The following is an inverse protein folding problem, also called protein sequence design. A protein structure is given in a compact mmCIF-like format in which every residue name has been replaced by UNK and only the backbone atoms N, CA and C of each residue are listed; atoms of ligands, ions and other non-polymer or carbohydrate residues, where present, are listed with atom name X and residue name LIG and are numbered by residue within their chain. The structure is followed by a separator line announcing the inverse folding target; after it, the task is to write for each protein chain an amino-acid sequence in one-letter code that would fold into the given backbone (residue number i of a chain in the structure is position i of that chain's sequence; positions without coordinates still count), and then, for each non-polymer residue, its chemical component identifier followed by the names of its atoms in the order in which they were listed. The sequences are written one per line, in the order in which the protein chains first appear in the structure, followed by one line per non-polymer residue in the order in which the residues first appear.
data_IF_550518547427
#
_entry.id   IF_550518547427
#
_cell.length_a   1.000
_cell.length_b   1.000
_cell.length_c   1.000
_cell.angle_alpha   90.00
_cell.angle_beta   90.00
_cell.angle_gamma   90.00
#
_symmetry.space_group_name_H-M   'P 1'
#
loop_
_entity.id
_entity.type
_entity.pdbx_description
1 polymer ?
#
# COMPACT_ATOMS: atom_id res chain seq x y z
N UNK A 1 14.85 76.79 38.77
CA UNK A 1 15.46 75.99 38.83
C UNK A 1 14.88 74.52 38.64
N UNK A 2 15.16 73.45 37.46
CA UNK A 2 14.93 71.97 37.47
C UNK A 2 14.73 71.50 36.02
N UNK A 3 16.00 71.36 35.63
CA UNK A 3 16.43 70.66 34.19
C UNK A 3 15.87 69.63 34.18
N UNK A 4 15.00 68.78 33.11
CA UNK A 4 15.23 67.38 32.76
C UNK A 4 14.93 67.59 30.98
N UNK A 5 16.02 66.75 30.76
CA UNK A 5 16.28 66.61 29.27
C UNK A 5 15.17 65.04 29.03
N UNK A 6 14.53 65.29 27.81
CA UNK A 6 14.46 63.44 27.23
C UNK A 6 14.86 63.56 25.95
N UNK A 7 15.61 62.72 25.43
CA UNK A 7 16.58 62.49 24.28
C UNK A 7 15.50 61.82 23.55
N UNK A 8 15.60 61.75 21.91
CA UNK A 8 15.33 61.87 20.81
C UNK A 8 15.88 60.66 20.33
N UNK A 9 15.15 59.31 19.69
CA UNK A 9 15.78 58.27 18.84
C UNK A 9 15.17 58.20 17.85
N UNK A 10 15.72 57.86 16.24
CA UNK A 10 14.79 57.82 15.16
C UNK A 10 14.76 56.40 15.14
N UNK A 11 13.74 55.72 14.58
CA UNK A 11 13.50 54.42 14.37
C UNK A 11 13.70 54.18 12.53
N UNK A 12 14.92 53.54 12.38
CA UNK A 12 15.23 52.52 11.13
C UNK A 12 14.84 51.22 11.08
N UNK A 13 13.72 51.29 10.15
CA UNK A 13 12.86 49.97 9.38
C UNK A 13 14.33 49.38 8.30
N UNK A 14 14.84 48.18 8.64
CA UNK A 14 15.31 47.41 8.14
C UNK A 14 14.57 45.78 7.19
N UNK A 15 14.09 46.12 6.34
CA UNK A 15 13.32 45.54 4.87
C UNK A 15 14.17 44.51 4.93
N UNK A 16 14.24 42.88 5.22
CA UNK A 16 14.90 41.94 4.77
C UNK A 16 14.37 41.02 3.82
N UNK A 17 14.53 41.29 2.59
CA UNK A 17 14.13 40.27 1.51
C UNK A 17 14.06 38.66 1.08
N UNK A 18 13.68 37.89 2.02
CA UNK A 18 13.90 36.60 1.90
C UNK A 18 13.45 35.94 0.26
N UNK A 19 15.08 35.80 0.00
CA UNK A 19 15.19 34.85 -1.24
C UNK A 19 14.46 33.31 -1.27
N UNK A 20 13.69 32.94 -1.14
CA UNK A 20 12.98 31.63 -1.02
C UNK A 20 13.55 30.33 -2.66
N UNK A 21 14.71 29.76 -2.37
CA UNK A 21 14.88 28.72 -3.67
C UNK A 21 13.87 27.68 -3.36
N UNK A 22 12.75 27.27 -4.58
CA UNK A 22 12.24 26.59 -3.82
C UNK A 22 12.93 24.64 -4.40
N UNK A 23 12.68 24.01 -3.35
CA UNK A 23 14.04 22.44 -3.74
C UNK A 23 13.11 21.65 -4.25
N UNK A 24 13.45 22.00 -5.69
CA UNK A 24 13.03 20.92 -6.51
C UNK A 24 13.43 19.70 -6.73
N UNK A 25 14.47 18.92 -5.89
CA UNK A 25 14.86 17.58 -5.97
C UNK A 25 14.18 16.35 -6.23
N UNK A 26 13.22 16.82 -5.32
CA UNK A 26 12.03 15.38 -5.57
C UNK A 26 11.38 15.41 -7.12
N UNK A 27 10.54 16.29 -7.67
CA UNK A 27 9.88 15.93 -8.80
C UNK A 27 10.92 15.49 -10.02
N UNK A 28 11.88 16.23 -10.30
CA UNK A 28 12.70 15.31 -11.17
C UNK A 28 12.94 13.93 -11.57
N UNK A 29 13.27 13.47 -10.23
CA UNK A 29 13.38 12.06 -10.13
C UNK A 29 12.18 11.08 -10.70
N UNK A 30 11.02 11.41 -10.01
CA UNK A 30 9.46 11.10 -11.00
C UNK A 30 9.53 11.38 -12.07
N UNK A 31 9.54 12.23 -12.88
CA UNK A 31 9.45 12.49 -13.99
C UNK A 31 10.23 11.50 -14.63
N UNK A 32 11.72 11.26 -14.48
CA UNK A 32 12.71 10.61 -15.26
C UNK A 32 12.30 8.94 -14.99
N UNK A 33 11.81 8.35 -14.06
CA UNK A 33 11.34 7.27 -13.94
C UNK A 33 10.08 7.06 -14.55
N UNK A 34 8.93 7.87 -14.93
CA UNK A 34 7.96 7.96 -16.16
C UNK A 34 8.38 7.54 -16.82
N UNK A 35 9.77 8.67 -17.62
CA UNK A 35 10.06 8.42 -18.84
C UNK A 35 10.38 7.21 -19.13
N UNK A 36 11.32 6.68 -18.35
CA UNK A 36 12.21 5.57 -18.46
C UNK A 36 11.07 4.08 -18.60
N UNK A 37 9.70 4.32 -17.39
CA UNK A 37 8.86 3.03 -17.60
C UNK A 37 8.13 2.91 -18.92
N UNK A 38 7.97 4.87 -19.74
CA UNK A 38 7.34 4.76 -20.88
C UNK A 38 8.08 4.23 -22.03
N UNK A 39 9.20 4.08 -21.69
CA UNK A 39 10.91 3.65 -23.05
C UNK A 39 10.73 2.29 -23.10
N UNK A 40 10.39 1.62 -21.82
CA UNK A 40 10.32 0.19 -21.20
C UNK A 40 9.44 -0.47 -21.90
N UNK A 41 8.14 0.30 -22.02
CA UNK A 41 6.93 -0.59 -22.25
C UNK A 41 6.76 -0.50 -24.44
N UNK A 42 7.83 0.20 -24.82
CA UNK A 42 7.55 0.27 -26.34
C UNK A 42 8.61 -1.09 -27.52
N UNK A 43 9.04 -1.31 -25.83
CA UNK A 43 9.94 -2.93 -26.13
C UNK A 43 10.70 -3.08 -27.66
N UNK A 44 11.86 -1.87 -27.67
CA UNK A 44 12.43 -1.76 -29.43
C UNK A 44 13.15 -2.60 -29.87
N UNK A 45 12.78 -4.02 -29.36
CA UNK A 45 13.57 -5.05 -29.75
C UNK A 45 12.52 -6.29 -30.55
N UNK A 46 11.20 -5.98 -29.68
CA UNK A 46 10.03 -7.13 -30.13
C UNK A 46 9.36 -6.75 -31.51
N UNK A 47 9.49 -7.85 -31.95
CA UNK A 47 8.86 -8.34 -33.64
C UNK A 47 7.05 -7.92 -33.04
N UNK A 48 6.53 -8.19 -31.73
CA UNK A 48 5.16 -8.16 -31.95
C UNK A 48 4.93 -6.76 -31.08
N UNK A 49 3.80 -6.41 -31.86
CA UNK A 49 2.80 -4.64 -30.98
C UNK A 49 2.74 -5.02 -29.77
N UNK A 50 2.86 -4.11 -29.04
CA UNK A 50 2.34 -4.12 -27.11
C UNK A 50 1.26 -2.84 -27.36
N UNK A 51 0.17 -4.16 -27.24
CA UNK A 51 -1.30 -3.31 -27.06
C UNK A 51 -1.55 -2.66 -25.44
N UNK A 52 -0.85 -2.33 -25.21
CA UNK A 52 -0.83 -1.74 -23.20
C UNK A 52 -0.19 -0.72 -23.48
N UNK A 53 -0.81 0.51 -22.69
CA UNK A 53 0.37 1.70 -22.64
C UNK A 53 0.26 2.06 -21.07
N UNK A 54 1.20 2.69 -20.58
CA UNK A 54 1.53 3.19 -19.33
C UNK A 54 0.31 4.06 -18.83
N UNK A 55 -0.42 4.04 -18.19
CA UNK A 55 -1.67 5.00 -17.75
C UNK A 55 -0.75 4.87 -16.10
N UNK A 56 -0.37 6.86 -16.02
CA UNK A 56 0.24 7.48 -15.03
C UNK A 56 -0.60 7.71 -14.00
N UNK A 57 -0.09 7.55 -12.58
CA UNK A 57 -1.20 8.21 -11.31
C UNK A 57 -2.20 6.98 -11.08
N UNK A 58 -1.82 5.39 -11.55
CA UNK A 58 -2.95 4.77 -11.60
C UNK A 58 -2.40 3.74 -10.65
N UNK A 59 -3.20 3.19 -9.53
CA UNK A 59 -4.60 3.71 -8.86
C UNK A 59 -4.29 5.45 -8.20
N UNK A 60 -5.45 5.92 -8.54
CA UNK A 60 -5.50 6.94 -6.98
C UNK A 60 -5.99 6.37 -5.58
N UNK A 61 -4.97 6.20 -4.17
CA UNK A 61 -4.65 6.15 -3.60
C UNK A 61 -6.15 6.58 -2.49
N UNK A 62 -6.35 6.15 -1.42
CA UNK A 62 -7.08 7.22 -0.42
C UNK A 62 -6.54 7.77 0.39
N UNK A 63 -7.28 9.16 1.07
CA UNK A 63 -6.31 10.09 1.71
C UNK A 63 -5.72 9.42 2.83
N UNK A 64 -4.55 9.13 3.13
CA UNK A 64 -3.54 9.34 4.08
C UNK A 64 -3.41 7.80 3.69
N UNK A 65 -3.26 7.05 2.44
CA UNK A 65 -3.05 5.61 2.31
C UNK A 65 -1.88 5.42 1.72
N UNK A 66 -0.66 4.94 2.17
CA UNK A 66 0.77 5.06 1.80
C UNK A 66 0.43 3.96 0.73
N UNK A 67 1.71 4.32 -0.87
CA UNK A 67 2.33 2.99 -1.33
C UNK A 67 2.53 1.86 -0.89
N UNK A 68 2.07 0.50 -1.19
CA UNK A 68 3.33 -0.73 -0.80
C UNK A 68 3.15 -1.50 -1.95
N UNK A 69 3.98 -2.35 -1.42
CA UNK A 69 4.32 -3.90 -2.71
C UNK A 69 2.72 -4.22 -3.00
N UNK A 70 2.35 -3.97 -4.29
CA UNK A 70 1.48 -4.81 -4.66
C UNK A 70 1.51 -6.39 -4.76
N UNK A 71 0.71 -7.06 -3.78
CA UNK A 71 0.80 -8.44 -4.03
C UNK A 71 -0.05 -9.63 -4.76
N UNK A 72 -1.00 -9.01 -5.26
CA UNK A 72 -1.90 -9.59 -5.23
C UNK A 72 -3.00 -8.43 -6.41
N UNK A 73 -2.99 -9.22 -7.55
CA UNK A 73 -4.59 -8.35 -8.49
C UNK A 73 -5.32 -9.68 -8.91
N UNK A 74 -6.09 -9.30 -8.85
CA UNK A 74 -7.47 -10.26 -9.42
C UNK A 74 -8.58 -9.57 -10.22
N UNK A 75 -8.24 -8.75 -11.97
CA UNK A 75 -9.18 -9.21 -12.59
C UNK A 75 -10.84 -9.69 -12.30
N UNK A 76 -11.97 -8.45 -12.30
CA UNK A 76 -13.16 -8.91 -12.39
C UNK A 76 -14.36 -9.36 -13.54
N UNK A 77 -13.51 -8.97 -14.86
CA UNK A 77 -13.71 -9.63 -16.13
C UNK A 77 -14.57 -7.95 -16.37
N UNK A 78 -14.92 -6.98 -15.42
CA UNK A 78 -15.67 -6.17 -15.91
C UNK A 78 -15.16 -4.77 -16.39
N UNK A 79 -13.80 -4.82 -15.99
CA UNK A 79 -12.94 -3.81 -16.14
C UNK A 79 -12.05 -3.38 -14.63
N UNK A 80 -12.52 -3.83 -13.56
CA UNK A 80 -11.92 -3.26 -12.57
C UNK A 80 -11.13 -4.67 -12.09
N UNK A 81 -10.43 -4.26 -11.04
CA UNK A 81 -9.70 -5.51 -10.19
C UNK A 81 -9.62 -5.22 -8.67
N UNK A 82 -9.81 -6.26 -7.64
CA UNK A 82 -9.08 -6.77 -6.73
C UNK A 82 -7.32 -6.07 -6.18
N UNK A 83 -6.74 -5.53 -5.74
CA UNK A 83 -5.87 -5.36 -5.33
C UNK A 83 -5.62 -5.53 -3.88
N UNK A 84 -4.63 -6.84 -3.26
CA UNK A 84 -4.17 -6.89 -2.30
C UNK A 84 -2.08 -6.38 -2.14
N UNK A 85 -2.26 -5.48 -1.35
CA UNK A 85 -1.14 -4.41 -0.85
C UNK A 85 -0.57 -4.47 0.34
N UNK A 86 0.98 -4.38 0.64
CA UNK A 86 0.98 -4.03 2.02
C UNK A 86 1.36 -2.46 2.52
N UNK A 87 -0.19 -1.97 2.32
CA UNK A 87 -0.42 -0.48 2.59
C UNK A 87 -1.72 -1.03 3.44
N UNK A 88 -2.74 0.29 4.01
CA UNK A 88 -3.91 0.04 5.72
C UNK A 88 -4.66 0.70 4.31
N UNK A 89 -6.06 0.31 4.43
CA UNK A 89 -6.48 -0.97 4.09
C UNK A 89 -5.85 -1.73 2.99
N UNK A 90 -5.79 -2.65 3.18
CA UNK A 90 -5.10 -3.89 2.33
C UNK A 90 -5.52 -4.55 1.82
N UNK A 91 -6.89 -4.52 1.78
CA UNK A 91 -7.21 -5.31 0.06
C UNK A 91 -8.30 -3.83 -0.29
N UNK A 92 -8.22 -4.02 -1.83
CA UNK A 92 -8.82 -2.67 -2.48
C UNK A 92 -9.31 -3.04 -3.71
N UNK A 93 -10.50 -2.61 -4.01
CA UNK A 93 -11.53 -2.99 -5.33
C UNK A 93 -11.07 -1.66 -6.01
N UNK A 94 -10.58 -1.68 -7.13
CA UNK A 94 -10.04 -0.29 -8.10
C UNK A 94 -10.82 -0.75 -9.06
N UNK A 95 -11.46 0.25 -9.52
CA UNK A 95 -12.13 0.37 -10.86
C UNK A 95 -10.98 0.78 -11.99
N UNK A 96 -11.52 0.53 -13.28
CA UNK A 96 -11.09 0.90 -14.79
C UNK A 96 -10.08 2.31 -14.64
N UNK A 97 -11.14 3.45 -14.29
CA UNK A 97 -10.41 4.81 -13.96
C UNK A 97 -9.70 4.77 -13.15
N UNK A 98 -9.28 3.52 -12.18
CA UNK A 98 -8.47 3.91 -10.90
C UNK A 98 -8.62 4.17 -9.67
N UNK A 99 -9.65 4.79 -9.54
CA UNK A 99 -10.80 4.91 -8.13
C UNK A 99 -10.88 3.61 -7.14
N UNK A 100 -10.04 3.73 -6.31
CA UNK A 100 -10.49 3.02 -4.89
C UNK A 100 -11.81 3.03 -4.58
N UNK A 101 -13.24 1.94 -4.64
CA UNK A 101 -14.90 2.11 -4.45
C UNK A 101 -14.53 1.57 -3.32
N UNK A 102 -14.02 -0.09 -2.67
CA UNK A 102 -13.94 -0.83 -1.68
C UNK A 102 -12.98 -0.74 -1.27
N UNK A 103 -12.39 -0.91 0.02
CA UNK A 103 -11.35 -0.91 0.99
C UNK A 103 -11.58 -1.70 2.77
N UNK A 104 -10.67 -2.64 2.75
CA UNK A 104 -10.83 -3.19 3.40
C UNK A 104 -9.81 -4.36 4.32
N UNK A 105 -10.14 -4.57 5.74
CA UNK A 105 -9.02 -5.36 6.13
C UNK A 105 -8.14 -4.93 7.38
N UNK A 106 -8.70 -3.68 7.84
CA UNK A 106 -7.99 -2.72 8.24
C UNK A 106 -7.05 -3.10 9.50
N UNK A 107 -5.69 -3.16 9.73
CA UNK A 107 -4.94 -4.12 10.78
C UNK A 107 -5.06 -5.73 11.58
N UNK A 108 -5.90 -6.35 10.19
CA UNK A 108 -6.36 -7.43 10.00
C UNK A 108 -4.50 -8.54 9.80
N UNK A 109 -4.32 -7.84 8.57
CA UNK A 109 -2.80 -8.17 8.32
C UNK A 109 -1.30 -7.55 8.21
N UNK A 110 -0.96 -8.29 9.23
CA UNK A 110 0.57 -7.62 9.18
C UNK A 110 1.42 -7.51 8.14
N UNK A 111 1.47 -8.94 7.26
CA UNK A 111 2.21 -9.02 5.80
C UNK A 111 1.52 -9.36 4.92
N UNK A 112 0.79 -8.79 4.05
CA UNK A 112 0.20 -9.04 3.10
C UNK A 112 1.31 -10.29 1.79
N UNK A 113 0.65 -10.93 1.53
CA UNK A 113 2.15 -12.26 0.58
C UNK A 113 1.17 -12.93 0.18
N UNK A 114 -0.22 -13.56 -0.38
CA UNK A 114 -0.79 -14.38 -1.08
C UNK A 114 -2.38 -13.83 -1.11
N UNK A 115 -3.12 -13.93 -2.51
CA UNK A 115 -4.45 -13.28 -2.55
C UNK A 115 -4.91 -14.34 -3.69
N UNK A 116 -6.13 -14.50 -3.77
CA UNK A 116 -6.71 -15.51 -4.51
C UNK A 116 -8.18 -15.06 -4.09
N UNK A 117 -9.10 -15.07 -4.84
CA UNK A 117 -10.18 -15.72 -5.27
C UNK A 117 -10.89 -17.10 -5.40
N UNK A 118 -12.31 -16.98 -4.20
CA UNK A 118 -13.07 -18.76 -4.51
C UNK A 118 -14.06 -18.61 -5.66
N UNK A 119 -14.44 -19.72 -5.93
CA UNK A 119 -16.04 -20.46 -6.87
C UNK A 119 -17.00 -19.11 -6.27
N UNK A 120 -17.00 -18.80 -5.01
CA UNK A 120 -18.18 -18.44 -4.46
C UNK A 120 -18.21 -16.72 -4.65
N UNK A 121 -17.11 -16.58 -5.12
CA UNK A 121 -16.58 -14.54 -5.38
C UNK A 121 -15.81 -14.57 -3.84
N UNK A 122 -15.57 -15.00 -3.07
CA UNK A 122 -15.07 -14.48 -1.72
C UNK A 122 -13.48 -14.82 -1.91
N UNK A 123 -12.96 -13.51 -1.19
CA UNK A 123 -11.44 -13.22 -1.12
C UNK A 123 -10.59 -13.91 -0.52
N UNK A 124 -9.28 -14.38 -0.70
CA UNK A 124 -8.60 -15.26 0.03
C UNK A 124 -7.44 -14.07 0.36
N UNK A 125 -6.98 -13.81 1.84
CA UNK A 125 -5.88 -12.87 1.80
C UNK A 125 -4.94 -13.71 3.40
N UNK A 126 -3.61 -14.32 2.64
CA UNK A 126 -2.75 -14.31 3.18
C UNK A 126 -1.88 -13.78 3.79
N UNK A 127 -1.86 -13.51 5.09
CA UNK A 127 -1.03 -13.26 6.28
C UNK A 127 0.11 -13.82 6.65
N UNK A 128 1.61 -13.48 6.24
CA UNK A 128 2.93 -14.23 6.11
C UNK A 128 3.89 -13.78 7.44
N UNK A 129 3.17 -12.65 8.16
CA UNK A 129 3.85 -12.29 9.01
C UNK A 129 3.68 -12.42 10.84
N UNK A 130 4.26 -11.97 11.38
CA UNK A 130 5.57 -10.53 11.28
C UNK A 130 7.01 -11.01 11.00
N UNK A 131 7.51 -10.58 10.00
CA UNK A 131 8.96 -10.83 9.94
C UNK A 131 10.49 -10.54 10.85
N UNK A 132 9.60 -9.95 11.79
CA UNK A 132 10.43 -9.31 12.66
C UNK A 132 9.88 -9.08 13.92
N UNK A 133 10.58 -8.37 14.87
CA UNK A 133 10.69 -8.32 16.26
C UNK A 133 10.02 -7.13 16.33
N UNK A 134 8.95 -6.54 15.76
CA UNK A 134 7.81 -5.52 16.36
C UNK A 134 7.02 -5.99 16.98
N UNK A 135 6.83 -4.78 18.20
CA UNK A 135 6.06 -4.92 19.07
C UNK A 135 4.70 -4.52 19.08
N UNK A 136 4.28 -3.94 17.94
CA UNK A 136 3.08 -3.13 17.29
C UNK A 136 2.58 -4.78 16.43
N UNK A 137 3.08 -5.65 16.02
CA UNK A 137 2.98 -7.05 15.56
C UNK A 137 2.46 -8.58 16.53
N UNK A 138 3.19 -7.52 17.55
CA UNK A 138 3.06 -8.89 18.67
C UNK A 138 1.84 -9.32 18.95
N UNK A 139 1.54 -10.98 18.61
CA UNK A 139 0.66 -11.87 18.51
C UNK A 139 -0.23 -11.54 17.46
N UNK A 140 0.19 -11.44 16.29
CA UNK A 140 -1.09 -11.28 15.12
C UNK A 140 -0.20 -11.91 13.81
N UNK A 141 -0.64 -12.29 12.39
CA UNK A 141 -0.14 -12.64 11.45
C UNK A 141 -0.50 -14.04 11.59
N UNK A 142 0.35 -14.35 10.15
CA UNK A 142 0.56 -16.61 10.24
C UNK A 142 -0.92 -16.87 10.06
N UNK A 143 -1.42 -16.33 9.32
CA UNK A 143 -2.98 -16.40 9.17
C UNK A 143 -3.36 -16.51 7.70
N UNK A 144 -4.72 -17.22 7.33
CA UNK A 144 -5.22 -16.94 5.83
C UNK A 144 -6.75 -16.40 6.35
N UNK A 145 -6.95 -15.13 5.89
CA UNK A 145 -8.25 -14.57 6.42
C UNK A 145 -9.46 -14.52 4.72
N UNK A 146 -10.37 -15.24 5.30
CA UNK A 146 -11.75 -15.14 3.84
C UNK A 146 -12.31 -13.96 4.34
N UNK A 147 -12.57 -13.51 3.02
CA UNK A 147 -13.77 -12.03 3.25
C UNK A 147 -14.65 -12.40 1.82
N UNK A 148 -16.07 -11.94 2.16
CA UNK A 148 -16.93 -11.40 1.09
C UNK A 148 -16.47 -10.29 0.08
N UNK A 149 -17.42 -9.79 -1.02
CA UNK A 149 -16.86 -8.86 -1.72
C UNK A 149 -17.05 -7.29 -1.25
N UNK A 150 -18.03 -7.38 -0.15
CA UNK A 150 -18.69 -6.52 0.65
C UNK A 150 -17.47 -6.15 1.69
N UNK A 151 -16.60 -6.47 1.92
CA UNK A 151 -15.79 -7.12 3.06
C UNK A 151 -16.10 -7.24 4.29
N UNK A 152 -16.82 -7.98 4.30
CA UNK A 152 -17.43 -9.19 5.60
C UNK A 152 -15.77 -10.31 6.17
N UNK A 153 -15.87 -10.36 6.72
CA UNK A 153 -15.09 -11.11 7.23
C UNK A 153 -15.47 -12.98 7.74
N UNK A 154 -15.52 -13.71 6.91
CA UNK A 154 -16.08 -14.78 7.00
C UNK A 154 -15.13 -15.66 7.87
N UNK A 155 -13.71 -15.90 7.95
CA UNK A 155 -13.36 -17.23 8.20
C UNK A 155 -11.89 -17.08 8.45
N UNK A 156 -10.90 -17.51 9.68
CA UNK A 156 -9.50 -17.16 9.57
C UNK A 156 -8.97 -18.76 9.95
N UNK A 157 -7.78 -19.14 8.83
CA UNK A 157 -7.51 -20.09 8.99
C UNK A 157 -6.15 -19.74 9.97
N UNK A 158 -5.55 -20.68 10.58
CA UNK A 158 -4.42 -21.04 11.80
C UNK A 158 -4.68 -20.07 13.06
N UNK A 159 -3.70 -20.02 13.77
CA UNK A 159 -3.74 -19.06 14.67
C UNK A 159 -2.69 -17.72 15.25
N UNK A 160 -3.42 -17.09 15.34
CA UNK A 160 -2.91 -15.67 15.41
C UNK A 160 -1.10 -15.35 15.72
N UNK A 161 -0.25 -15.20 15.11
CA UNK A 161 1.20 -15.13 16.15
C UNK A 161 1.79 -16.89 16.14
N UNK A 162 1.13 -17.62 15.23
CA UNK A 162 1.72 -19.15 15.57
C UNK A 162 1.97 -18.90 13.92
N UNK A 163 3.41 -19.31 13.74
CA UNK A 163 3.78 -19.72 12.99
C UNK A 163 4.30 -20.95 12.18
N UNK A 164 4.09 -21.53 13.12
CA UNK A 164 4.08 -23.55 12.87
C UNK A 164 2.62 -23.96 13.07
N UNK A 165 2.40 -25.58 12.11
CA UNK A 165 1.45 -25.97 12.57
C UNK A 165 1.49 -26.92 13.49
N UNK A 166 0.22 -27.23 14.37
CA UNK A 166 0.80 -28.16 15.56
C UNK A 166 0.89 -29.67 15.19
N UNK A 167 1.96 -30.41 15.68
CA UNK A 167 2.21 -31.77 15.87
C UNK A 167 1.25 -32.27 15.83
N UNK A 168 0.26 -33.07 14.57
CA UNK A 168 -0.43 -34.11 14.87
C UNK A 168 0.35 -35.25 15.43
N UNK A 169 -0.34 -35.98 16.41
CA UNK A 169 0.18 -37.18 17.08
C UNK A 169 0.55 -37.99 15.56
N UNK A 170 1.48 -39.11 15.64
CA UNK A 170 1.77 -40.48 15.23
C UNK A 170 0.81 -40.91 15.54
N UNK A 171 -0.38 -41.37 15.93
CA UNK A 171 -1.42 -42.20 16.30
C UNK A 171 -2.36 -41.84 15.64
N UNK A 172 -2.42 -40.69 14.91
CA UNK A 172 -3.84 -40.31 14.72
C UNK A 172 -3.12 -40.40 12.74
N UNK A 173 -2.31 -40.50 12.58
CA UNK A 173 -2.25 -40.80 10.92
C UNK A 173 -2.59 -41.83 10.88
N UNK A 174 -3.34 -41.66 9.48
CA UNK A 174 -3.87 -42.87 8.76
C UNK A 174 -2.24 -44.02 8.32
N UNK A 175 -2.50 -45.09 7.89
CA UNK A 175 -2.00 -46.51 7.74
C UNK A 175 -1.16 -46.00 6.32
N UNK A 176 0.22 -45.80 6.28
CA UNK A 176 0.76 -45.37 4.81
C UNK A 176 0.00 -46.85 3.94
N UNK A 177 0.02 -46.58 3.16
CA UNK A 177 -0.27 -47.87 1.94
C UNK A 177 1.04 -48.43 1.25
#
# INVERSE_FOLDING_TARGET
MKLRFLKIFPLVSFLVFSITFPVSISAQTAEDEVQKNQELSLRPTSTMDNPYELVENWPTLLPGQEWGAAIGLIPDDTGGLWMMFRSEPPINYITADGQITKSFGDGMIVQAHGFCMDNDGNLWAGDSGPFGDDPSTAGRGFQIHKFSQEGEHLLSLGEAGVSRARKRPLSDRPPVR
#
